data_IF_420754921531
#
_entry.id   IF_420754921531
#
_cell.length_a   1.000
_cell.length_b   1.000
_cell.length_c   1.000
_cell.angle_alpha   90.00
_cell.angle_beta   90.00
_cell.angle_gamma   90.00
#
_symmetry.space_group_name_H-M   'P 1'
#
loop_
_entity.id
_entity.type
_entity.pdbx_description
1 polymer ?
#
# COMPACT_ATOMS: atom_id res chain seq x y z
N UNK A 1 -46.29 -39.12 25.12
CA UNK A 1 -46.39 -40.22 25.95
C UNK A 1 -45.44 -41.33 25.25
N UNK A 2 -44.41 -41.86 26.52
CA UNK A 2 -43.42 -42.83 26.47
C UNK A 2 -42.15 -42.68 25.79
N UNK A 3 -41.12 -42.75 26.30
CA UNK A 3 -40.44 -43.20 26.32
C UNK A 3 -39.86 -44.98 25.71
N UNK A 4 -38.96 -45.76 25.81
CA UNK A 4 -37.82 -45.77 26.69
C UNK A 4 -36.41 -46.50 25.96
N UNK A 5 -35.69 -46.89 25.60
CA UNK A 5 -34.57 -46.69 26.99
C UNK A 5 -33.17 -47.48 26.58
N UNK A 6 -32.16 -47.19 27.44
CA UNK A 6 -30.92 -48.41 28.01
C UNK A 6 -29.97 -48.37 26.78
N UNK A 7 -28.83 -48.62 26.87
CA UNK A 7 -27.92 -48.46 28.15
C UNK A 7 -26.24 -48.40 27.94
N UNK A 8 -25.47 -47.45 28.61
CA UNK A 8 -24.39 -48.43 30.22
C UNK A 8 -23.43 -49.26 29.10
N UNK A 9 -22.33 -49.48 29.66
CA UNK A 9 -21.92 -48.67 30.32
C UNK A 9 -19.80 -49.09 30.41
N UNK A 10 -19.49 -48.78 31.46
CA UNK A 10 -17.68 -49.03 31.85
C UNK A 10 -16.14 -48.54 30.75
N UNK A 11 -15.40 -47.68 31.43
CA UNK A 11 -13.80 -47.76 31.73
C UNK A 11 -13.70 -49.30 32.76
N UNK A 12 -11.93 -49.24 32.89
CA UNK A 12 -11.43 -48.54 33.09
C UNK A 12 -9.91 -49.34 32.40
N UNK A 13 -9.00 -48.59 32.21
CA UNK A 13 -7.36 -49.27 32.49
C UNK A 13 -6.46 -50.35 31.69
N UNK A 14 -5.28 -49.60 31.23
CA UNK A 14 -3.87 -49.86 31.30
C UNK A 14 -3.35 -50.88 30.92
N UNK A 15 -2.15 -51.05 29.80
CA UNK A 15 -0.90 -51.44 30.30
C UNK A 15 0.12 -51.60 29.33
N UNK A 16 1.25 -51.46 29.92
CA UNK A 16 2.87 -51.13 29.24
C UNK A 16 2.83 -52.54 28.56
N UNK A 17 3.53 -52.12 26.98
CA UNK A 17 4.75 -53.22 26.99
C UNK A 17 5.83 -52.16 26.04
N UNK A 18 7.38 -52.09 26.29
CA UNK A 18 8.25 -52.17 25.55
C UNK A 18 9.15 -53.01 25.15
N UNK A 19 9.89 -52.96 24.12
CA UNK A 19 10.90 -53.56 23.76
C UNK A 19 12.17 -52.92 22.74
N UNK A 20 13.32 -52.54 23.51
CA UNK A 20 14.32 -52.90 23.10
C UNK A 20 14.73 -53.59 21.78
N UNK A 21 15.56 -52.76 20.95
CA UNK A 21 17.20 -53.14 20.54
C UNK A 21 17.32 -54.04 20.09
N UNK A 22 18.04 -54.09 18.73
CA UNK A 22 19.05 -54.95 18.17
C UNK A 22 20.00 -53.90 17.41
N UNK A 23 21.35 -54.09 17.33
CA UNK A 23 22.27 -53.36 16.42
C UNK A 23 23.76 -54.34 16.22
N UNK A 24 23.87 -53.20 14.47
CA UNK A 24 25.35 -53.68 14.35
C UNK A 24 25.21 -53.16 12.71
N UNK A 25 26.51 -52.83 12.27
CA UNK A 25 28.40 -52.14 13.09
C UNK A 25 29.23 -52.59 12.07
N UNK A 26 29.78 -51.38 11.20
CA UNK A 26 30.86 -51.39 10.58
C UNK A 26 31.00 -50.13 9.97
N UNK A 27 32.29 -49.11 10.11
CA UNK A 27 33.37 -49.06 9.78
C UNK A 27 33.89 -49.07 8.75
N UNK A 28 34.63 -48.55 8.26
CA UNK A 28 35.38 -47.65 8.24
C UNK A 28 36.55 -46.82 7.02
N UNK A 29 37.38 -45.94 6.77
CA UNK A 29 37.96 -44.98 8.16
C UNK A 29 38.47 -43.63 6.53
N UNK A 30 38.76 -42.57 8.14
CA UNK A 30 39.49 -41.63 6.84
C UNK A 30 39.66 -39.98 7.38
N UNK A 31 41.08 -39.95 8.24
CA UNK A 31 41.27 -38.41 8.98
C UNK A 31 42.01 -37.05 8.37
N UNK A 32 41.51 -36.36 8.21
CA UNK A 32 43.22 -35.16 8.31
C UNK A 32 42.01 -34.06 8.96
N UNK A 33 43.59 -33.16 10.02
CA UNK A 33 43.26 -32.41 10.59
C UNK A 33 44.32 -31.27 10.90
N UNK A 34 43.90 -30.10 10.51
CA UNK A 34 44.75 -29.15 10.70
C UNK A 34 44.86 -28.22 11.59
N UNK A 35 45.37 -27.98 13.04
CA UNK A 35 45.63 -27.20 14.52
C UNK A 35 46.86 -26.27 13.65
N UNK A 36 46.33 -24.65 13.95
CA UNK A 36 47.38 -23.73 14.15
C UNK A 36 47.21 -22.56 14.65
N UNK A 37 47.68 -21.27 14.95
CA UNK A 37 47.08 -21.39 16.73
C UNK A 37 46.94 -20.06 16.84
N UNK A 38 46.53 -19.42 18.38
CA UNK A 38 45.99 -18.54 18.98
C UNK A 38 47.19 -18.05 19.50
N UNK A 39 47.46 -16.40 19.35
CA UNK A 39 48.48 -15.20 20.00
C UNK A 39 47.59 -13.87 19.42
N UNK A 40 47.27 -12.78 19.89
CA UNK A 40 48.04 -12.47 21.62
C UNK A 40 46.90 -11.09 21.62
N UNK A 41 47.55 -11.25 23.26
CA UNK A 41 46.86 -9.64 23.75
C UNK A 41 47.18 -8.66 23.23
N UNK A 42 47.03 -7.43 22.40
CA UNK A 42 47.51 -6.13 22.32
C UNK A 42 46.35 -5.13 23.27
N UNK A 43 46.51 -4.55 24.69
CA UNK A 43 45.70 -3.51 24.95
C UNK A 43 45.60 -2.24 24.02
N UNK A 44 45.10 -1.50 23.62
CA UNK A 44 45.17 0.07 23.84
C UNK A 44 43.68 0.53 23.87
N UNK A 45 44.09 1.40 24.86
CA UNK A 45 42.78 2.48 25.33
C UNK A 45 43.14 3.66 24.27
N UNK A 46 42.23 4.28 23.31
CA UNK A 46 41.92 5.28 23.14
C UNK A 46 40.62 5.50 22.98
N UNK A 47 40.13 6.84 23.74
CA UNK A 47 39.03 7.26 23.67
C UNK A 47 38.30 9.12 23.16
N UNK A 48 38.32 7.91 21.70
CA UNK A 48 38.17 9.39 20.93
C UNK A 48 36.25 10.25 21.20
N UNK A 49 36.61 11.35 22.02
CA UNK A 49 35.48 11.91 21.97
C UNK A 49 34.95 12.97 21.13
N UNK A 50 34.07 12.57 20.22
CA UNK A 50 33.48 13.49 19.33
C UNK A 50 32.36 14.39 19.72
N UNK A 51 33.18 16.01 19.61
CA UNK A 51 31.86 17.22 20.43
C UNK A 51 30.85 16.97 19.64
N UNK A 52 29.73 17.40 20.35
CA UNK A 52 28.74 17.66 19.51
C UNK A 52 28.22 18.96 19.42
N UNK A 53 28.43 20.00 18.41
CA UNK A 53 28.09 20.77 18.09
C UNK A 53 26.54 21.26 17.29
N UNK A 54 25.67 22.10 18.77
CA UNK A 54 24.73 22.41 18.38
C UNK A 54 24.69 24.14 17.11
N UNK A 55 23.24 23.56 15.89
CA UNK A 55 23.05 24.54 15.43
C UNK A 55 21.17 24.34 15.43
N UNK A 56 20.87 25.08 16.16
CA UNK A 56 19.28 25.27 16.04
C UNK A 56 18.64 26.07 14.89
N UNK A 57 17.83 25.78 14.83
CA UNK A 57 16.83 26.16 13.87
C UNK A 57 15.42 25.77 14.00
N UNK A 58 14.60 26.13 15.22
CA UNK A 58 13.06 25.72 15.30
C UNK A 58 12.47 26.85 14.54
N UNK A 59 11.73 26.20 14.08
CA UNK A 59 9.76 26.46 13.86
C UNK A 59 9.59 25.68 12.73
N UNK A 60 8.05 25.33 12.89
CA UNK A 60 6.84 24.66 12.05
C UNK A 60 7.21 23.02 11.94
N UNK A 61 6.65 22.53 12.94
CA UNK A 61 6.74 20.87 13.10
C UNK A 61 5.30 20.58 14.40
N UNK A 62 4.39 21.96 15.05
CA UNK A 62 3.67 21.37 15.53
C UNK A 62 2.07 21.27 15.28
N UNK A 63 1.80 20.24 14.06
CA UNK A 63 0.15 20.23 13.53
C UNK A 63 0.60 18.12 13.36
N UNK A 64 1.23 17.72 13.82
CA UNK A 64 1.61 15.82 13.66
C UNK A 64 2.13 15.12 14.79
N UNK A 65 2.22 15.00 16.09
CA UNK A 65 2.80 14.53 17.21
C UNK A 65 1.28 13.86 17.66
N UNK A 66 0.64 14.15 17.49
CA UNK A 66 -0.77 13.90 18.21
C UNK A 66 -1.08 12.56 17.63
N UNK A 67 -0.55 11.33 17.84
CA UNK A 67 -0.92 10.26 17.73
C UNK A 67 0.60 9.48 17.32
N UNK A 68 1.10 9.02 18.38
CA UNK A 68 2.27 7.56 18.44
C UNK A 68 2.29 7.20 19.78
N UNK A 69 2.30 5.62 19.19
CA UNK A 69 2.06 4.62 20.44
C UNK A 69 3.13 4.45 21.10
N UNK A 70 2.98 3.97 22.52
CA UNK A 70 4.53 3.79 23.48
C UNK A 70 5.20 3.71 22.60
N UNK A 71 7.01 4.31 23.47
CA UNK A 71 7.80 3.85 22.90
C UNK A 71 8.33 2.69 23.97
N UNK A 72 8.33 1.76 23.51
CA UNK A 72 8.97 0.52 24.84
C UNK A 72 10.67 1.07 24.73
N UNK A 73 11.29 1.51 25.52
CA UNK A 73 12.62 1.52 25.80
C UNK A 73 13.30 0.80 25.78
N UNK A 74 14.34 0.86 24.79
CA UNK A 74 15.84 -0.34 24.87
C UNK A 74 16.50 -0.33 25.96
N UNK A 75 16.04 -0.85 26.63
CA UNK A 75 17.08 -0.97 27.82
C UNK A 75 18.12 -2.41 27.82
N UNK A 76 19.32 -1.84 28.29
CA UNK A 76 20.60 -2.42 27.52
C UNK A 76 20.81 -3.85 28.81
N UNK A 77 20.26 -5.25 28.99
CA UNK A 77 20.42 -5.90 29.95
C UNK A 77 22.29 -6.63 29.82
N UNK A 78 23.24 -6.22 30.85
CA UNK A 78 24.61 -6.83 31.15
C UNK A 78 24.04 -8.24 31.41
N UNK A 79 24.17 -9.67 30.42
CA UNK A 79 24.77 -10.51 30.84
C UNK A 79 25.40 -10.94 32.05
N UNK A 80 24.64 -11.13 33.61
CA UNK A 80 25.73 -11.96 34.53
C UNK A 80 24.92 -13.12 34.51
N UNK A 81 25.88 -14.35 34.41
CA UNK A 81 25.26 -15.57 34.42
C UNK A 81 24.95 -16.16 36.23
N UNK A 82 23.84 -15.79 36.20
CA UNK A 82 23.57 -17.04 37.64
C UNK A 82 22.47 -17.60 37.64
N UNK A 83 22.70 -19.18 37.77
CA UNK A 83 21.67 -20.47 37.95
C UNK A 83 21.00 -19.99 38.80
N UNK A 84 19.46 -20.19 38.69
CA UNK A 84 18.10 -20.07 39.43
C UNK A 84 16.98 -20.84 38.83
N UNK A 85 17.30 -22.16 38.43
CA UNK A 85 15.41 -22.72 38.36
C UNK A 85 14.59 -22.30 39.16
N UNK A 86 14.00 -21.99 38.48
CA UNK A 86 12.50 -20.91 39.27
C UNK A 86 11.22 -21.10 37.90
N UNK A 87 10.79 -22.60 38.08
CA UNK A 87 9.18 -22.95 37.47
C UNK A 87 8.34 -21.85 37.57
N UNK A 88 8.41 -20.64 38.02
CA UNK A 88 7.49 -19.73 37.60
C UNK A 88 7.34 -18.85 36.84
N UNK A 89 8.43 -18.80 36.08
CA UNK A 89 8.53 -17.59 35.16
C UNK A 89 8.00 -17.40 33.82
N UNK A 90 7.49 -18.69 33.06
CA UNK A 90 7.20 -19.17 32.16
C UNK A 90 5.57 -18.69 31.82
N UNK A 91 4.60 -18.55 32.45
CA UNK A 91 3.45 -19.34 32.59
C UNK A 91 2.71 -17.74 32.31
N UNK A 92 3.29 -16.44 32.02
CA UNK A 92 2.81 -15.28 31.93
C UNK A 92 2.50 -15.25 30.48
N UNK A 93 3.26 -15.85 29.38
CA UNK A 93 3.05 -15.62 27.77
C UNK A 93 1.91 -16.57 26.91
N UNK A 94 0.73 -16.55 28.02
CA UNK A 94 -0.15 -17.38 27.41
C UNK A 94 -1.62 -16.63 27.30
N UNK A 95 -1.91 -15.50 27.90
CA UNK A 95 -3.04 -14.70 28.09
C UNK A 95 -3.42 -13.43 27.19
N UNK A 96 -2.91 -12.86 26.27
CA UNK A 96 -3.47 -11.72 25.39
C UNK A 96 -4.92 -11.78 25.02
N UNK A 97 -5.33 -10.48 25.74
CA UNK A 97 -6.60 -10.00 25.18
C UNK A 97 -7.65 -10.40 24.13
N UNK A 98 -8.67 -11.28 23.97
CA UNK A 98 -9.27 -11.32 22.60
C UNK A 98 -9.24 -10.15 21.97
N UNK A 99 -9.81 -9.01 22.55
CA UNK A 99 -9.64 -7.32 22.17
C UNK A 99 -8.68 -7.01 21.77
N UNK A 100 -7.18 -7.17 22.30
CA UNK A 100 -5.82 -6.76 21.97
C UNK A 100 -5.71 -7.82 20.59
N UNK A 101 -5.48 -8.61 20.54
CA UNK A 101 -5.82 -9.39 19.50
C UNK A 101 -6.79 -9.06 18.42
N UNK A 102 -7.88 -8.73 18.15
CA UNK A 102 -8.87 -8.53 17.10
C UNK A 102 -7.85 -6.54 16.90
N UNK A 103 -7.40 -6.02 17.89
CA UNK A 103 -6.80 -4.28 17.62
C UNK A 103 -5.80 -4.49 16.54
N UNK A 104 -4.96 -5.69 17.04
CA UNK A 104 -3.80 -5.92 16.53
C UNK A 104 -3.93 -6.12 15.13
N UNK A 105 -4.90 -7.28 15.16
CA UNK A 105 -5.63 -8.04 13.85
C UNK A 105 -6.34 -6.46 12.25
N UNK A 106 -6.83 -5.75 13.23
CA UNK A 106 -7.67 -4.89 12.62
C UNK A 106 -6.64 -3.91 12.14
N UNK A 107 -5.44 -3.36 12.84
CA UNK A 107 -3.81 -2.61 12.74
C UNK A 107 -3.56 -3.47 11.56
N UNK A 108 -2.62 -4.70 11.44
CA UNK A 108 -2.59 -5.91 10.34
C UNK A 108 -3.42 -4.98 9.02
N UNK A 109 -4.63 -5.25 9.19
CA UNK A 109 -5.45 -5.49 7.68
C UNK A 109 -5.28 -3.75 7.03
N UNK A 110 -5.43 -2.87 7.95
CA UNK A 110 -4.93 -1.82 7.74
C UNK A 110 -3.43 -1.16 7.38
N UNK A 111 -2.68 -1.99 7.57
CA UNK A 111 -1.65 -1.89 6.91
C UNK A 111 -1.21 -2.27 5.85
N UNK A 112 -2.32 -3.99 5.45
CA UNK A 112 -2.36 -4.46 4.54
C UNK A 112 -2.63 -3.88 3.17
N UNK A 113 -3.83 -2.93 3.51
CA UNK A 113 -4.52 -2.29 2.36
C UNK A 113 -3.99 -1.03 1.97
N UNK A 114 -2.27 -0.70 2.62
CA UNK A 114 -1.91 0.84 2.31
C UNK A 114 -2.50 1.50 2.34
N UNK A 115 -2.65 2.40 3.49
CA UNK A 115 -3.52 3.89 3.38
C UNK A 115 -3.37 4.40 2.63
N UNK A 116 -2.40 5.31 2.13
CA UNK A 116 -2.37 5.69 1.16
C UNK A 116 -2.79 6.08 -0.25
N UNK A 117 -3.00 4.72 -0.53
CA UNK A 117 -3.42 4.30 -2.03
C UNK A 117 -5.06 3.89 -1.66
N UNK A 118 -5.12 3.74 -0.26
CA UNK A 118 -6.85 3.69 -0.23
C UNK A 118 -7.19 4.86 0.26
N UNK A 119 -6.92 5.72 0.65
CA UNK A 119 -7.40 7.38 0.73
C UNK A 119 -7.31 7.66 -0.91
N UNK A 120 -6.37 7.19 -1.53
CA UNK A 120 -6.58 7.96 -2.99
C UNK A 120 -7.58 7.42 -3.62
N UNK A 121 -8.17 6.25 -3.45
CA UNK A 121 -9.50 5.46 -3.78
C UNK A 121 -10.57 5.64 -3.26
N UNK A 122 -11.09 6.37 -1.87
CA UNK A 122 -11.99 7.41 -1.48
C UNK A 122 -11.83 8.48 -2.42
N UNK A 123 -10.88 9.35 -2.60
CA UNK A 123 -11.35 10.50 -2.85
C UNK A 123 -11.06 10.54 -4.50
N UNK A 124 -10.90 9.36 -5.26
CA UNK A 124 -11.64 9.08 -6.34
C UNK A 124 -12.89 9.08 -6.33
N UNK A 125 -13.53 7.69 -6.03
CA UNK A 125 -14.99 8.08 -5.96
C UNK A 125 -15.62 9.10 -5.11
N UNK A 126 -14.93 9.68 -4.44
CA UNK A 126 -15.80 11.23 -4.03
C UNK A 126 -15.36 12.32 -4.95
N UNK A 127 -14.76 12.20 -5.80
CA UNK A 127 -14.10 13.09 -7.02
C UNK A 127 -15.26 13.20 -8.71
N UNK A 128 -15.25 11.78 -8.87
CA UNK A 128 -16.41 11.20 -9.66
C UNK A 128 -17.44 11.19 -9.36
N UNK A 129 -18.09 10.93 -7.89
CA UNK A 129 -19.40 11.43 -7.73
C UNK A 129 -19.54 12.74 -7.75
N UNK A 130 -18.82 13.84 -7.88
CA UNK A 130 -19.35 15.25 -7.34
C UNK A 130 -19.05 16.09 -8.72
N UNK A 131 -18.22 14.96 -9.63
CA UNK A 131 -17.98 15.56 -11.03
C UNK A 131 -19.49 15.65 -11.73
N UNK A 132 -20.52 14.92 -11.27
CA UNK A 132 -21.58 14.38 -12.09
C UNK A 132 -22.86 15.42 -11.14
N UNK A 133 -22.39 16.24 -10.61
CA UNK A 133 -23.37 17.18 -9.94
C UNK A 133 -23.70 18.40 -10.58
N UNK A 134 -24.87 19.27 -11.22
CA UNK A 134 -24.60 19.79 -11.51
C UNK A 134 -25.78 21.36 -10.93
N UNK A 135 -26.54 20.75 -10.19
CA UNK A 135 -26.95 21.73 -9.25
C UNK A 135 -27.54 21.24 -7.94
N UNK A 136 -27.30 22.06 -6.75
CA UNK A 136 -27.51 21.88 -5.48
C UNK A 136 -28.45 21.24 -4.93
N UNK A 137 -29.59 20.88 -5.86
CA UNK A 137 -30.45 20.02 -5.91
C UNK A 137 -30.29 18.13 -5.66
N UNK A 138 -29.02 18.13 -6.80
CA UNK A 138 -29.06 16.76 -6.92
C UNK A 138 -27.83 16.08 -5.42
N UNK A 139 -27.48 16.73 -4.72
CA UNK A 139 -27.49 16.49 -3.24
C UNK A 139 -28.23 15.71 -2.62
N UNK A 140 -28.99 14.48 -3.13
CA UNK A 140 -30.23 13.50 -2.56
C UNK A 140 -29.81 12.53 -1.61
N UNK A 141 -30.75 11.74 -0.83
CA UNK A 141 -30.20 10.51 -0.20
C UNK A 141 -29.58 9.56 -1.20
N UNK A 142 -29.96 9.68 -2.19
CA UNK A 142 -29.79 8.70 -3.50
C UNK A 142 -28.05 8.90 -4.03
N UNK A 143 -27.84 10.21 -3.93
CA UNK A 143 -26.29 10.30 -4.25
C UNK A 143 -25.13 9.69 -3.24
N UNK A 144 -25.66 9.83 -2.15
CA UNK A 144 -25.07 9.36 -1.29
C UNK A 144 -24.87 7.90 -0.96
N UNK A 145 -25.94 7.12 -1.58
CA UNK A 145 -26.21 5.95 -1.34
C UNK A 145 -25.33 5.08 -2.00
N UNK A 146 -25.34 6.00 -3.45
CA UNK A 146 -24.51 5.32 -4.39
C UNK A 146 -23.49 5.43 -4.80
N UNK A 147 -22.45 7.12 -3.92
CA UNK A 147 -21.65 6.91 -3.34
C UNK A 147 -21.01 6.05 -2.49
N UNK A 148 -21.59 5.77 -1.34
CA UNK A 148 -21.17 4.57 -1.03
C UNK A 148 -21.34 3.90 -1.41
N UNK A 149 -22.42 2.78 -2.32
CA UNK A 149 -22.04 1.77 -3.05
C UNK A 149 -21.16 1.58 -3.74
N UNK A 150 -20.40 2.50 -4.50
CA UNK A 150 -19.05 2.65 -5.13
C UNK A 150 -17.72 2.68 -4.53
N UNK A 151 -17.65 2.77 -3.03
CA UNK A 151 -16.88 3.26 -1.93
C UNK A 151 -16.80 1.96 -1.37
N UNK A 152 -17.99 1.28 -0.96
CA UNK A 152 -17.50 -0.16 -0.40
C UNK A 152 -16.71 -1.01 -1.33
N UNK A 153 -17.68 -1.51 -2.70
CA UNK A 153 -17.03 -2.23 -3.71
C UNK A 153 -15.64 -1.89 -4.52
N UNK A 154 -15.40 -0.26 -4.21
CA UNK A 154 -14.05 -0.26 -4.56
C UNK A 154 -13.09 -0.37 -3.37
N UNK A 155 -13.40 -0.18 -2.34
CA UNK A 155 -12.66 -0.63 -1.14
C UNK A 155 -12.13 -1.69 -0.84
N UNK A 156 -13.25 -2.89 -0.56
CA UNK A 156 -12.83 -3.90 -1.52
C UNK A 156 -11.53 -4.69 -2.53
N UNK A 157 -11.94 -4.26 -3.58
CA UNK A 157 -10.68 -4.17 -4.50
C UNK A 157 -9.96 -4.10 -4.12
N UNK A 158 -9.34 -2.80 -3.89
CA UNK A 158 -8.12 -1.88 -3.03
C UNK A 158 -7.42 -3.23 -2.26
N UNK A 159 -8.62 -3.67 -1.40
CA UNK A 159 -7.54 -4.48 -0.17
C UNK A 159 -7.51 -5.80 -1.29
N UNK A 160 -8.00 -6.77 -2.10
CA UNK A 160 -7.56 -7.55 -3.15
C UNK A 160 -6.20 -7.19 -3.46
N UNK A 161 -6.31 -6.03 -4.94
CA UNK A 161 -5.17 -5.54 -5.09
C UNK A 161 -3.78 -5.54 -4.15
N UNK A 162 -4.09 -4.51 -3.03
CA UNK A 162 -2.65 -4.36 -1.98
C UNK A 162 -2.24 -6.38 -1.69
N UNK A 163 -3.10 -6.68 -1.51
CA UNK A 163 -3.14 -8.29 -0.72
C UNK A 163 -2.36 -9.21 -1.35
N UNK A 164 -2.91 -9.05 -2.82
CA UNK A 164 -2.35 -10.25 -4.24
C UNK A 164 -0.96 -9.40 -4.11
N UNK A 165 -0.84 -8.26 -4.07
CA UNK A 165 0.44 -7.99 -4.24
C UNK A 165 1.53 -8.00 -3.34
N UNK A 166 1.19 -8.11 -2.22
CA UNK A 166 2.14 -8.55 -1.05
C UNK A 166 2.56 -10.07 -1.19
N UNK A 167 1.23 -11.01 -1.63
CA UNK A 167 1.40 -12.48 -1.34
C UNK A 167 2.62 -12.64 -2.87
N UNK A 168 2.23 -11.74 -3.87
CA UNK A 168 3.15 -12.12 -5.07
C UNK A 168 4.39 -11.70 -4.62
N UNK A 169 5.11 -10.70 -3.52
CA UNK A 169 5.94 -9.98 -3.63
C UNK A 169 6.51 -9.98 -2.16
N UNK A 170 6.48 -10.96 -1.59
CA UNK A 170 6.48 -11.19 0.28
C UNK A 170 8.33 -11.24 0.00
N UNK A 171 8.93 -12.18 -0.72
CA UNK A 171 10.40 -11.93 -0.69
C UNK A 171 11.04 -10.85 -1.15
N UNK A 172 10.66 -9.76 -2.01
CA UNK A 172 10.67 -8.57 -1.97
C UNK A 172 9.96 -7.49 -1.40
N UNK A 173 9.50 -7.67 -0.41
CA UNK A 173 8.80 -6.71 0.41
C UNK A 173 9.59 -7.20 1.73
N UNK A 174 10.67 -8.19 1.95
CA UNK A 174 11.18 -8.41 3.21
C UNK A 174 12.15 -7.36 3.05
N UNK A 175 12.93 -7.09 1.90
CA UNK A 175 14.04 -6.09 1.66
C UNK A 175 13.30 -4.85 1.57
N UNK A 176 12.53 -4.29 1.11
CA UNK A 176 12.10 -2.39 0.65
C UNK A 176 11.18 -2.09 1.04
N UNK A 177 9.95 -3.53 1.93
CA UNK A 177 9.00 -2.78 2.85
C UNK A 177 8.95 -3.79 3.97
N UNK A 178 9.82 -4.53 4.92
CA UNK A 178 9.76 -5.27 5.46
C UNK A 178 9.11 -4.92 7.37
N UNK A 179 8.49 -3.59 7.09
CA UNK A 179 7.30 -3.34 8.17
C UNK A 179 5.76 -3.77 7.60
N UNK A 180 5.86 -3.95 6.62
CA UNK A 180 4.54 -4.40 5.29
C UNK A 180 3.85 -5.64 6.39
N UNK A 181 2.34 -6.27 6.68
CA UNK A 181 2.28 -6.88 7.73
C UNK A 181 2.61 -8.40 7.59
N UNK A 182 2.41 -8.93 6.39
CA UNK A 182 3.03 -10.08 5.85
C UNK A 182 4.60 -10.36 5.63
N UNK A 183 5.29 -9.22 5.28
CA UNK A 183 6.65 -9.43 5.06
C UNK A 183 7.25 -9.47 6.50
N UNK A 184 6.79 -9.04 7.57
CA UNK A 184 7.21 -8.74 8.96
C UNK A 184 6.53 -9.96 9.83
N UNK A 185 5.57 -10.85 9.24
CA UNK A 185 5.32 -12.15 9.64
C UNK A 185 4.15 -12.20 10.73
N UNK A 186 3.07 -10.60 10.50
CA UNK A 186 2.44 -9.96 11.65
C UNK A 186 1.04 -10.99 10.97
N UNK A 187 0.75 -11.24 9.41
CA UNK A 187 -0.08 -11.67 8.92
C UNK A 187 0.58 -13.48 8.73
N UNK A 188 -0.30 -14.43 8.38
CA UNK A 188 -0.19 -15.77 7.88
C UNK A 188 -0.74 -15.53 6.69
N UNK A 189 0.18 -16.22 5.31
CA UNK A 189 0.48 -16.39 4.00
C UNK A 189 -0.92 -16.57 4.20
N UNK A 190 -1.30 -17.65 4.72
CA UNK A 190 -2.80 -18.21 4.70
C UNK A 190 -4.10 -17.30 4.63
N UNK A 191 -3.81 -16.57 5.86
CA UNK A 191 -4.75 -15.29 5.91
C UNK A 191 -4.29 -14.64 5.01
N UNK A 192 -3.35 -14.01 4.67
CA UNK A 192 -3.59 -13.01 3.05
C UNK A 192 -4.19 -13.15 2.14
N UNK A 193 -3.76 -15.15 1.83
CA UNK A 193 -4.66 -15.20 0.80
C UNK A 193 -6.34 -15.17 1.23
N UNK A 194 -6.77 -15.85 1.96
CA UNK A 194 -8.48 -15.90 2.12
C UNK A 194 -8.60 -14.41 2.46
N UNK A 195 -8.33 -13.41 2.95
CA UNK A 195 -8.77 -11.91 2.86
C UNK A 195 -8.34 -11.29 1.94
N UNK A 196 -7.17 -11.42 0.61
CA UNK A 196 -7.89 -11.28 -0.70
C UNK A 196 -8.86 -11.80 -1.58
N UNK A 197 -8.80 -12.75 -1.38
CA UNK A 197 -9.60 -13.87 -2.28
C UNK A 197 -11.58 -13.28 -1.53
N UNK A 198 -11.73 -13.00 -0.26
CA UNK A 198 -13.16 -12.74 0.06
C UNK A 198 -13.07 -11.57 -0.27
N UNK A 199 -12.42 -10.85 -0.24
CA UNK A 199 -12.27 -9.11 -0.97
C UNK A 199 -12.49 -8.93 -2.43
N UNK A 200 -12.04 -9.89 -3.18
CA UNK A 200 -12.69 -9.69 -4.50
C UNK A 200 -14.15 -10.47 -5.08
N UNK A 201 -14.51 -11.41 -3.87
CA UNK A 201 -15.84 -11.91 -3.96
C UNK A 201 -16.59 -10.82 -3.07
N UNK A 202 -16.09 -9.99 -2.37
CA UNK A 202 -17.09 -8.72 -1.73
C UNK A 202 -17.09 -7.68 -2.93
N UNK A 203 -16.14 -7.44 -3.66
CA UNK A 203 -16.22 -6.33 -4.57
C UNK A 203 -17.37 -6.78 -5.60
N UNK A 204 -16.68 -7.56 -6.53
CA UNK A 204 -18.15 -8.08 -7.25
C UNK A 204 -19.62 -9.03 -6.70
N UNK A 205 -19.53 -9.22 -5.55
CA UNK A 205 -20.78 -9.00 -4.82
C UNK A 205 -21.45 -7.63 -4.97
N UNK A 206 -20.63 -6.76 -4.31
CA UNK A 206 -21.81 -5.15 -4.20
C UNK A 206 -22.20 -4.84 -5.52
N UNK A 207 -21.27 -4.61 -6.70
CA UNK A 207 -21.16 -4.24 -8.00
C UNK A 207 -22.31 -5.14 -8.42
N UNK A 208 -22.50 -5.94 -8.32
CA UNK A 208 -23.49 -7.26 -8.76
C UNK A 208 -25.08 -6.88 -8.17
N UNK A 209 -25.47 -6.76 -6.94
CA UNK A 209 -26.40 -6.48 -6.28
C UNK A 209 -26.69 -4.98 -6.22
N UNK A 210 -25.79 -4.47 -6.25
CA UNK A 210 -26.10 -2.53 -6.89
C UNK A 210 -26.62 -2.80 -8.28
N UNK A 211 -26.60 -3.57 -9.07
CA UNK A 211 -27.18 -3.60 -11.01
C UNK A 211 -26.25 -2.70 -11.40
N UNK A 212 -25.10 -2.63 -11.21
CA UNK A 212 -24.30 -1.20 -11.47
C UNK A 212 -23.72 -1.92 -12.60
N UNK A 213 -23.70 -1.95 -13.97
CA UNK A 213 -22.71 -2.70 -14.91
C UNK A 213 -21.57 -1.67 -15.19
N UNK A 214 -21.32 -0.32 -14.90
CA UNK A 214 -20.42 0.57 -15.10
C UNK A 214 -19.54 -0.06 -13.59
N UNK A 215 -19.58 0.11 -13.09
CA UNK A 215 -19.02 -0.85 -11.48
C UNK A 215 -18.72 -2.12 -11.31
N UNK A 216 -19.33 -3.01 -12.21
CA UNK A 216 -19.00 -4.34 -11.86
C UNK A 216 -17.93 -4.57 -12.93
N UNK A 217 -17.78 -3.76 -14.61
CA UNK A 217 -17.07 -3.91 -15.36
C UNK A 217 -16.05 -3.02 -14.64
N UNK A 218 -15.72 -1.81 -13.99
CA UNK A 218 -15.03 -1.24 -13.99
C UNK A 218 -14.13 -2.07 -12.71
N UNK A 219 -14.65 -2.76 -11.95
CA UNK A 219 -13.97 -4.06 -10.86
C UNK A 219 -13.55 -5.13 -11.67
N UNK A 220 -14.16 -6.00 -12.83
CA UNK A 220 -13.44 -6.56 -13.51
C UNK A 220 -12.37 -6.18 -14.15
N UNK A 221 -12.43 -5.10 -15.11
CA UNK A 221 -10.91 -4.40 -15.11
C UNK A 221 -9.71 -4.53 -14.43
N UNK A 222 -10.46 -3.42 -12.99
CA UNK A 222 -9.29 -3.58 -12.37
C UNK A 222 -8.67 -4.85 -11.83
N UNK A 223 -9.53 -5.59 -11.58
CA UNK A 223 -8.89 -7.24 -11.06
C UNK A 223 -8.17 -7.56 -12.24
N UNK A 224 -8.57 -7.61 -13.11
CA UNK A 224 -7.58 -8.02 -14.52
C UNK A 224 -5.81 -7.33 -14.23
N UNK A 225 -6.06 -6.24 -14.34
CA UNK A 225 -4.95 -5.12 -14.23
C UNK A 225 -3.76 -5.73 -13.17
N UNK A 226 -4.93 -5.88 -11.75
CA UNK A 226 -4.03 -6.21 -10.72
C UNK A 226 -3.44 -6.73 -10.20
N UNK A 227 -4.38 -8.06 -10.95
CA UNK A 227 -3.65 -9.54 -11.00
C UNK A 227 -2.18 -9.41 -12.26
N UNK A 228 -2.62 -9.25 -13.13
CA UNK A 228 -1.34 -9.59 -14.56
C UNK A 228 0.26 -8.29 -13.69
N UNK A 229 -0.69 -6.79 -13.01
CA UNK A 229 0.60 -6.52 -12.18
C UNK A 229 1.52 -7.31 -11.47
N UNK A 230 0.66 -8.04 -10.58
CA UNK A 230 1.51 -8.63 -9.45
C UNK A 230 2.15 -10.08 -9.57
N UNK A 231 0.99 -11.15 -10.28
CA UNK A 231 1.05 -12.30 -10.39
C UNK A 231 2.29 -12.90 -11.00
N UNK A 232 2.84 -13.82 -10.81
CA UNK A 232 4.56 -14.56 -10.82
C UNK A 232 4.12 -15.70 -11.35
N UNK A 233 3.00 -16.50 -11.30
CA UNK A 233 2.77 -18.29 -11.60
C UNK A 233 2.68 -18.11 -13.02
N UNK A 234 1.78 -17.28 -14.25
CA UNK A 234 1.78 -17.87 -15.32
C UNK A 234 2.90 -16.51 -15.81
N UNK A 235 3.29 -17.42 -17.39
CA UNK A 235 3.73 -16.89 -17.81
C UNK A 235 3.41 -15.21 -18.70
N UNK A 236 3.63 -14.44 -18.84
CA UNK A 236 3.35 -13.17 -19.76
C UNK A 236 3.09 -12.07 -18.49
N UNK A 237 2.81 -12.39 -16.96
CA UNK A 237 1.75 -11.63 -15.96
C UNK A 237 3.50 -10.85 -15.53
N UNK A 238 2.58 -10.55 -14.33
CA UNK A 238 3.98 -9.44 -13.53
C UNK A 238 4.50 -8.02 -14.59
N UNK A 239 3.12 -8.03 -14.88
CA UNK A 239 3.96 -6.70 -15.79
C UNK A 239 4.31 -5.58 -14.64
N UNK A 240 4.77 -5.38 -13.27
CA UNK A 240 5.47 -4.67 -12.86
C UNK A 240 6.73 -4.49 -12.86
N UNK A 241 7.37 -5.87 -13.94
CA UNK A 241 8.76 -5.68 -14.35
C UNK A 241 9.08 -5.20 -15.49
N UNK A 242 7.95 -4.69 -16.45
CA UNK A 242 8.16 -3.85 -17.49
C UNK A 242 7.60 -2.22 -17.48
N UNK A 243 7.98 -1.13 -17.53
CA UNK A 243 8.09 -0.21 -17.42
C UNK A 243 6.28 0.75 -17.72
N UNK A 244 6.49 -0.23 -18.51
CA UNK A 244 5.40 0.58 -19.63
C UNK A 244 4.21 -0.34 -19.09
N UNK A 245 4.25 -1.58 -18.82
CA UNK A 245 3.05 -2.39 -18.51
C UNK A 245 2.79 -2.00 -17.02
N UNK A 246 3.86 -1.72 -15.87
CA UNK A 246 3.28 -1.21 -14.93
C UNK A 246 2.58 0.27 -14.91
N UNK A 247 2.72 1.01 -16.16
CA UNK A 247 1.97 2.62 -16.56
C UNK A 247 0.37 2.09 -16.73
N UNK A 248 0.55 1.21 -17.75
CA UNK A 248 -0.41 1.10 -18.55
C UNK A 248 -1.69 0.40 -16.88
N UNK A 249 -0.92 -0.35 -16.15
CA UNK A 249 -1.51 -0.93 -15.04
C UNK A 249 -2.25 0.76 -13.85
N UNK A 250 -1.39 0.99 -13.92
CA UNK A 250 -1.79 2.16 -13.45
C UNK A 250 -2.56 3.40 -13.71
N UNK A 251 -2.55 3.79 -15.00
CA UNK A 251 -3.93 4.15 -15.77
C UNK A 251 -4.57 3.76 -15.65
N UNK A 252 -4.92 2.38 -16.16
CA UNK A 252 -6.24 1.49 -16.15
C UNK A 252 -6.73 1.86 -14.97
N UNK A 253 -5.97 1.77 -13.66
CA UNK A 253 -6.72 1.41 -12.36
C UNK A 253 -7.13 3.13 -11.23
N UNK A 254 -6.08 3.92 -11.90
CA UNK A 254 -6.59 5.23 -11.36
C UNK A 254 -6.69 6.46 -12.26
N UNK A 255 -6.86 6.68 -13.44
CA UNK A 255 -7.35 7.48 -14.48
C UNK A 255 -8.44 6.93 -15.23
N UNK A 256 -8.47 5.72 -15.99
CA UNK A 256 -9.73 5.20 -16.84
C UNK A 256 -10.22 4.87 -16.38
N UNK A 257 -10.52 3.27 -16.32
CA UNK A 257 -11.27 1.98 -16.32
C UNK A 257 -12.13 2.41 -15.04
N UNK A 258 -11.73 2.59 -13.77
CA UNK A 258 -12.03 2.63 -12.41
C UNK A 258 -12.77 3.80 -12.07
N UNK A 259 -11.78 5.13 -12.18
CA UNK A 259 -12.85 6.36 -11.97
C UNK A 259 -13.85 6.36 -13.28
N UNK A 260 -13.41 5.99 -14.54
CA UNK A 260 -14.75 6.08 -15.42
C UNK A 260 -16.17 5.19 -14.81
N UNK A 261 -15.60 4.26 -14.14
CA UNK A 261 -16.95 3.00 -13.77
C UNK A 261 -17.35 4.01 -12.69
N UNK A 262 -16.97 4.88 -12.19
CA UNK A 262 -16.95 5.38 -10.76
C UNK A 262 -18.38 6.23 -11.29
N UNK A 263 -17.52 7.38 -12.37
CA UNK A 263 -18.49 8.31 -12.93
C UNK A 263 -20.10 7.91 -13.56
N UNK A 264 -19.64 7.10 -14.11
CA UNK A 264 -20.93 6.25 -15.20
C UNK A 264 -22.26 5.34 -14.38
N UNK A 265 -21.38 5.19 -13.28
CA UNK A 265 -22.45 4.40 -11.90
C UNK A 265 -23.33 5.92 -11.20
N UNK A 266 -22.48 6.81 -11.00
CA UNK A 266 -23.40 7.84 -10.22
C UNK A 266 -23.66 8.60 -11.39
N UNK A 267 -23.21 8.96 -12.95
CA UNK A 267 -24.56 9.42 -13.50
C UNK A 267 -25.49 9.13 -14.29
N UNK A 268 -25.65 7.93 -14.43
CA UNK A 268 -26.73 7.13 -14.90
C UNK A 268 -27.76 7.76 -13.06
N UNK A 269 -27.42 7.16 -11.94
CA UNK A 269 -27.67 7.21 -11.25
C UNK A 269 -28.71 8.34 -10.66
N UNK A 270 -27.79 9.62 -11.38
CA UNK A 270 -28.20 10.94 -10.67
C UNK A 270 -29.24 11.45 -12.35
N UNK A 271 -28.74 11.62 -13.08
CA UNK A 271 -29.06 12.21 -14.41
C UNK A 271 -29.61 11.36 -15.42
N UNK A 272 -29.63 9.99 -15.04
CA UNK A 272 -30.86 9.37 -16.40
C UNK A 272 -30.06 8.86 -17.39
N UNK A 273 -28.32 9.38 -17.65
CA UNK A 273 -27.77 9.17 -19.16
C UNK A 273 -26.25 9.55 -18.81
N UNK A 274 -25.49 8.60 -19.21
CA UNK A 274 -24.23 9.11 -19.33
C UNK A 274 -23.60 9.16 -20.94
N UNK A 275 -22.22 10.80 -20.60
CA UNK A 275 -21.52 11.04 -21.73
C UNK A 275 -20.31 10.61 -21.27
N UNK A 276 -19.59 9.96 -22.21
CA UNK A 276 -18.43 9.36 -21.99
C UNK A 276 -17.48 10.55 -22.27
N UNK A 277 -18.09 11.59 -23.14
CA UNK A 277 -17.15 12.87 -23.84
C UNK A 277 -17.50 14.14 -22.69
N UNK A 278 -17.82 14.60 -21.74
CA UNK A 278 -18.01 15.52 -21.01
C UNK A 278 -16.80 16.78 -20.86
N UNK A 279 -16.90 17.93 -21.24
CA UNK A 279 -15.05 18.38 -20.98
C UNK A 279 -14.52 17.86 -18.90
N UNK A 280 -15.39 17.87 -18.37
CA UNK A 280 -14.91 17.96 -17.40
C UNK A 280 -14.58 16.36 -16.50
N UNK A 281 -14.96 15.21 -17.28
CA UNK A 281 -14.68 13.96 -17.39
C UNK A 281 -13.29 14.16 -18.12
N UNK A 282 -13.06 14.61 -19.28
CA UNK A 282 -12.16 14.48 -19.88
C UNK A 282 -10.70 15.05 -19.33
N UNK A 283 -11.37 16.45 -18.68
CA UNK A 283 -9.85 16.92 -17.62
C UNK A 283 -9.72 16.50 -16.55
N UNK A 284 -10.53 15.52 -16.09
CA UNK A 284 -10.21 14.61 -14.81
C UNK A 284 -9.60 13.51 -15.38
N UNK A 285 -9.68 12.89 -16.53
CA UNK A 285 -9.60 11.55 -16.91
C UNK A 285 -7.65 11.94 -16.84
N UNK A 286 -7.47 13.09 -18.43
CA UNK A 286 -6.30 13.63 -18.23
C UNK A 286 -5.29 14.21 -17.38
N UNK A 287 -5.72 14.82 -16.35
CA UNK A 287 -5.29 14.91 -15.23
C UNK A 287 -4.55 13.80 -14.26
N UNK A 288 -5.86 12.70 -13.86
CA UNK A 288 -5.20 11.49 -13.49
C UNK A 288 -4.17 10.91 -14.12
N UNK A 289 -4.18 10.81 -15.42
CA UNK A 289 -3.25 9.82 -16.73
C UNK A 289 -1.96 10.72 -16.05
N UNK A 290 -2.06 12.11 -15.72
CA UNK A 290 -0.42 12.60 -15.96
C UNK A 290 0.33 12.31 -14.12
N UNK A 291 -0.65 12.24 -13.57
CA UNK A 291 -0.54 11.65 -12.00
C UNK A 291 -0.43 9.95 -11.86
N UNK A 292 -0.73 9.44 -12.87
CA UNK A 292 -0.62 7.89 -12.54
C UNK A 292 0.69 7.89 -13.91
N UNK A 293 0.84 7.93 -14.52
CA UNK A 293 2.38 8.13 -15.35
C UNK A 293 3.21 8.33 -13.79
N UNK A 294 3.20 9.93 -13.90
CA UNK A 294 4.39 10.35 -12.59
C UNK A 294 4.58 9.56 -11.48
N UNK A 295 3.37 9.29 -11.05
CA UNK A 295 3.39 8.77 -9.41
C UNK A 295 4.33 7.22 -9.42
N UNK A 296 3.93 6.26 -10.81
CA UNK A 296 4.41 5.16 -10.82
C UNK A 296 5.89 5.38 -11.09
N UNK A 297 6.13 5.92 -12.03
CA UNK A 297 7.33 6.30 -12.44
C UNK A 297 8.72 6.91 -11.21
N UNK A 298 8.45 7.87 -10.34
CA UNK A 298 8.57 8.41 -9.16
C UNK A 298 9.15 7.12 -8.36
N UNK A 299 7.85 6.32 -8.01
CA UNK A 299 7.98 4.94 -6.81
C UNK A 299 9.49 4.32 -7.28
N UNK A 300 9.64 3.96 -8.56
CA UNK A 300 11.00 3.04 -9.21
C UNK A 300 12.23 3.70 -8.16
N UNK A 301 11.84 5.42 -8.45
CA UNK A 301 13.95 5.81 -8.03
C UNK A 301 14.13 5.43 -6.43
N UNK A 302 13.28 5.41 -5.21
CA UNK A 302 13.51 4.69 -4.33
C UNK A 302 13.80 3.45 -4.04
N UNK A 303 12.65 2.67 -5.36
CA UNK A 303 13.03 1.33 -5.10
C UNK A 303 14.22 0.59 -6.40
N UNK A 304 15.01 1.42 -6.55
CA UNK A 304 16.46 1.19 -7.40
C UNK A 304 16.95 -0.12 -6.87
N UNK A 305 17.17 -0.35 -5.94
CA UNK A 305 18.56 -0.87 -5.40
C UNK A 305 17.95 -2.28 -5.30
N UNK A 306 16.59 -2.17 -4.38
CA UNK A 306 15.95 -3.73 -4.48
C UNK A 306 15.48 -3.96 -6.11
N UNK A 307 14.77 -2.99 -7.14
CA UNK A 307 14.58 -3.61 -8.26
C UNK A 307 16.32 -4.09 -9.02
N UNK A 308 17.25 -3.72 -8.89
CA UNK A 308 18.49 -4.20 -9.10
C UNK A 308 18.85 -5.73 -8.55
N UNK A 309 19.07 -5.88 -7.39
CA UNK A 309 19.07 -6.79 -6.90
C UNK A 309 18.04 -7.84 -7.25
N UNK A 310 17.01 -8.03 -7.93
CA UNK A 310 15.77 -8.38 -8.30
C UNK A 310 16.01 -8.96 -9.72
N UNK A 311 16.80 -8.08 -10.56
CA UNK A 311 16.87 -8.44 -12.62
C UNK A 311 15.68 -7.44 -12.39
N UNK A 312 15.10 -6.67 -12.15
CA UNK A 312 14.24 -5.56 -12.77
C UNK A 312 14.81 -4.51 -13.45
N UNK A 313 14.34 -4.43 -14.86
CA UNK A 313 14.90 -3.65 -15.37
C UNK A 313 14.18 -2.19 -15.33
N UNK A 314 13.67 -1.56 -14.43
CA UNK A 314 12.66 0.01 -14.43
C UNK A 314 13.91 0.92 -15.52
N UNK A 315 12.68 2.09 -15.97
CA UNK A 315 13.18 2.96 -16.66
C UNK A 315 13.98 3.81 -15.51
N UNK A 316 13.95 4.22 -14.32
CA UNK A 316 14.86 4.72 -13.45
C UNK A 316 16.18 4.02 -13.49
N UNK A 317 16.82 2.75 -13.30
CA UNK A 317 18.07 2.24 -13.59
C UNK A 317 18.19 2.37 -14.98
N UNK A 318 17.88 2.56 -16.26
CA UNK A 318 17.88 3.06 -17.65
C UNK A 318 18.05 4.33 -17.94
N UNK A 319 17.60 5.64 -16.90
CA UNK A 319 18.00 6.78 -17.51
C UNK A 319 18.30 7.32 -16.50
N UNK A 320 18.57 6.82 -15.81
CA UNK A 320 19.22 7.48 -13.86
C UNK A 320 18.71 7.84 -13.15
N UNK A 321 18.52 8.06 -12.34
CA UNK A 321 17.36 8.87 -10.71
C UNK A 321 17.39 10.14 -11.13
N UNK A 322 18.57 11.19 -11.72
CA UNK A 322 18.47 12.64 -11.61
C UNK A 322 17.31 12.70 -12.91
N UNK A 323 17.76 11.88 -13.94
CA UNK A 323 16.66 12.16 -14.99
C UNK A 323 15.16 11.77 -14.55
N UNK A 324 14.95 10.88 -14.70
CA UNK A 324 13.29 9.88 -13.81
C UNK A 324 13.38 11.34 -13.29
N UNK A 325 13.72 11.50 -11.87
CA UNK A 325 13.29 12.71 -10.86
C UNK A 325 12.61 13.35 -11.86
N UNK A 326 13.56 14.50 -12.50
CA UNK A 326 12.66 15.69 -13.35
C UNK A 326 11.74 15.15 -14.51
N UNK A 327 11.46 14.01 -15.34
CA UNK A 327 11.04 13.99 -16.12
C UNK A 327 9.38 13.65 -15.47
N UNK A 328 9.45 13.00 -14.26
CA UNK A 328 8.50 13.19 -13.09
C UNK A 328 7.69 14.23 -13.06
N UNK A 329 8.54 15.31 -12.37
CA UNK A 329 8.36 16.64 -12.36
C UNK A 329 7.56 17.52 -13.30
N UNK A 330 8.31 17.09 -14.85
CA UNK A 330 8.00 17.81 -15.76
C UNK A 330 6.70 17.47 -16.68
N UNK A 331 6.72 16.22 -16.40
CA UNK A 331 5.30 15.80 -17.04
C UNK A 331 3.78 16.53 -15.78
N UNK A 332 4.10 16.33 -14.39
CA UNK A 332 3.08 16.77 -13.63
C UNK A 332 2.91 18.59 -13.96
N UNK A 333 4.04 18.83 -13.92
CA UNK A 333 4.41 21.06 -14.58
C UNK A 333 3.52 21.51 -15.87
N UNK A 334 3.86 20.29 -16.51
CA UNK A 334 3.31 20.47 -18.01
C UNK A 334 1.16 20.33 -18.08
N UNK A 335 1.34 19.01 -17.44
CA UNK A 335 -0.53 19.02 -16.52
C UNK A 335 -0.61 20.49 -16.15
N UNK A 336 -0.51 21.00 -14.96
CA UNK A 336 -0.95 21.72 -14.53
C UNK A 336 -1.35 23.12 -15.12
N UNK A 337 -0.08 23.57 -16.29
CA UNK A 337 -0.02 24.39 -17.60
C UNK A 337 -1.27 24.30 -18.23
N UNK A 338 -1.26 23.13 -19.05
CA UNK A 338 -2.87 22.69 -19.55
C UNK A 338 -3.91 22.72 -19.21
N UNK A 339 -3.70 21.85 -17.43
CA UNK A 339 -5.39 22.62 -16.58
C UNK A 339 -5.46 23.79 -16.79
N UNK A 340 -4.54 25.00 -16.23
CA UNK A 340 -4.94 26.07 -16.01
C UNK A 340 -5.56 26.66 -17.55
N UNK A 341 -4.97 26.47 -18.64
CA UNK A 341 -5.07 26.79 -20.16
C UNK A 341 -6.45 26.00 -20.22
N UNK A 342 -7.23 25.15 -19.86
CA UNK A 342 -8.45 24.09 -20.28
C UNK A 342 -9.44 24.96 -19.40
N UNK A 343 -8.65 25.23 -18.16
CA UNK A 343 -9.82 26.17 -17.36
C UNK A 343 -9.70 27.42 -17.35
N UNK A 344 -8.98 28.32 -18.27
CA UNK A 344 -9.09 29.71 -18.68
C UNK A 344 -10.59 29.91 -19.84
N UNK A 345 -10.60 28.54 -20.65
CA UNK A 345 -11.79 28.61 -21.55
C UNK A 345 -12.77 28.43 -20.97
N UNK A 346 -13.18 27.81 -19.52
CA UNK A 346 -14.69 27.32 -18.88
C UNK A 346 -15.69 29.08 -19.21
N UNK A 347 -16.81 28.57 -19.56
CA UNK A 347 -17.80 29.72 -19.34
C UNK A 347 -18.25 30.24 -17.97
N UNK A 348 -17.92 29.11 -17.13
CA UNK A 348 -18.63 29.42 -15.82
C UNK A 348 -17.11 30.17 -15.18
N UNK A 349 -17.52 31.54 -14.77
CA UNK A 349 -16.60 32.56 -13.76
C UNK A 349 -15.87 32.00 -12.60
N UNK A 350 -16.93 31.38 -11.64
CA UNK A 350 -16.58 30.71 -10.73
C UNK A 350 -15.08 29.37 -10.57
N UNK A 351 -15.64 28.47 -11.45
CA UNK A 351 -15.08 27.42 -12.24
C UNK A 351 -13.53 27.88 -12.90
N UNK A 352 -13.62 28.89 -13.40
CA UNK A 352 -12.29 29.06 -14.61
C UNK A 352 -11.65 30.26 -13.17
N UNK A 353 -11.76 30.78 -12.45
CA UNK A 353 -10.97 31.72 -11.73
C UNK A 353 -10.38 30.28 -10.57
N UNK A 354 -11.58 29.62 -10.28
CA UNK A 354 -10.76 28.21 -9.00
C UNK A 354 -9.52 27.41 -9.60
N UNK A 355 -9.91 27.09 -11.04
CA UNK A 355 -9.24 25.53 -11.74
C UNK A 355 -7.49 26.85 -12.20
N UNK A 356 -7.78 27.60 -12.88
CA UNK A 356 -6.66 28.47 -13.11
C UNK A 356 -5.43 29.11 -12.55
N UNK A 357 -6.58 29.29 -10.89
CA UNK A 357 -5.65 29.79 -9.34
C UNK A 357 -4.90 28.76 -8.77
N UNK A 358 -5.74 27.55 -8.83
CA UNK A 358 -5.38 26.12 -7.79
C UNK A 358 -4.60 25.65 -8.36
N UNK A 359 -4.31 25.20 -10.20
CA UNK A 359 -3.23 24.69 -10.57
C UNK A 359 -2.13 25.18 -10.81
N UNK A 360 -2.10 26.59 -11.07
CA UNK A 360 -1.04 27.50 -11.14
C UNK A 360 -0.28 27.60 -9.62
N UNK A 361 -1.02 27.59 -8.61
CA UNK A 361 -0.07 27.48 -7.38
C UNK A 361 -0.11 26.17 -6.96
N UNK A 362 -0.75 24.53 -7.50
CA UNK A 362 -0.17 23.47 -7.23
C UNK A 362 1.18 23.50 -8.62
N UNK A 363 1.52 24.07 -9.56
CA UNK A 363 2.81 24.09 -10.22
C UNK A 363 3.47 24.32 -9.50
N UNK A 364 3.35 25.97 -9.29
CA UNK A 364 4.80 26.64 -8.14
C UNK A 364 5.14 26.16 -7.06
N UNK A 365 4.05 25.58 -6.22
CA UNK A 365 4.40 24.80 -5.02
C UNK A 365 5.37 23.15 -5.58
N UNK A 366 4.57 22.37 -6.66
CA UNK A 366 5.22 21.33 -7.10
C UNK A 366 6.83 22.00 -7.56
N UNK A 367 7.17 22.97 -8.25
CA UNK A 367 8.52 23.38 -8.58
C UNK A 367 9.48 23.44 -7.26
N UNK A 368 8.87 24.30 -6.56
CA UNK A 368 9.69 24.80 -5.28
C UNK A 368 9.87 23.98 -4.58
N UNK A 369 9.17 23.07 -4.11
CA UNK A 369 10.11 22.06 -3.53
C UNK A 369 10.82 21.29 -4.24
N UNK A 370 10.27 20.84 -5.52
CA UNK A 370 11.03 20.06 -6.69
C UNK A 370 12.71 20.61 -6.51
N UNK A 371 13.12 21.68 -6.68
CA UNK A 371 14.39 22.19 -5.76
C UNK A 371 14.96 21.88 -4.53
N UNK A 372 13.97 21.67 -3.88
CA UNK A 372 14.61 21.45 -2.75
C UNK A 372 15.03 20.33 -1.99
N UNK A 373 14.68 19.82 -3.37
CA UNK A 373 15.27 18.46 -3.04
C UNK A 373 16.96 17.41 -3.33
N UNK A 374 17.69 17.57 -1.98
CA UNK A 374 19.06 16.54 -2.61
C UNK A 374 18.49 14.83 -3.02
N UNK A 375 19.22 14.37 -4.11
CA UNK A 375 18.67 13.31 -4.72
C UNK A 375 19.66 12.46 -3.66
N UNK A 376 20.45 12.84 -3.22
CA UNK A 376 21.99 11.80 -2.78
C UNK A 376 21.28 11.45 -1.50
N UNK A 377 20.10 12.35 -0.94
CA UNK A 377 19.02 11.77 0.33
C UNK A 377 17.91 11.18 -0.07
N UNK A 378 18.14 9.56 0.42
CA UNK A 378 17.33 8.72 0.07
C UNK A 378 15.79 9.12 0.79
N UNK A 379 15.88 9.73 1.94
CA UNK A 379 14.62 9.90 3.07
C UNK A 379 14.40 11.60 2.20
N UNK A 380 14.86 12.08 1.37
CA UNK A 380 14.51 13.19 0.87
C UNK A 380 13.59 12.65 -0.66
N UNK A 381 14.08 12.45 -1.22
CA UNK A 381 13.30 11.46 -2.34
C UNK A 381 11.85 11.02 -1.98
N UNK A 382 12.07 9.60 -0.68
CA UNK A 382 10.68 8.97 -0.45
C UNK A 382 9.62 10.44 0.36
N UNK A 383 10.78 11.26 0.75
CA UNK A 383 9.49 12.40 1.14
C UNK A 383 9.00 13.34 0.23
N UNK A 384 9.46 13.62 -1.05
CA UNK A 384 9.17 14.12 -2.33
C UNK A 384 8.08 13.00 -2.91
N UNK A 385 8.22 11.96 -2.83
CA UNK A 385 7.61 10.83 -3.25
C UNK A 385 5.51 10.80 -2.57
N UNK A 386 6.31 10.82 -1.42
CA UNK A 386 4.80 10.71 -0.37
C UNK A 386 3.94 12.46 -0.68
N UNK A 387 4.69 13.65 -0.55
CA UNK A 387 4.44 14.80 -1.13
C UNK A 387 3.80 14.74 -2.62
N UNK A 388 4.23 13.96 -3.59
CA UNK A 388 3.35 13.88 -5.42
C UNK A 388 2.18 12.59 -4.83
N UNK A 389 2.16 12.14 -3.99
CA UNK A 389 0.64 11.38 -3.16
C UNK A 389 -0.28 12.74 -2.51
N UNK A 390 0.58 13.26 -1.64
CA UNK A 390 -0.63 14.59 -1.22
C UNK A 390 -0.71 15.60 -2.26
N UNK A 391 -0.33 16.13 -3.37
CA UNK A 391 -0.89 16.33 -4.63
C UNK A 391 -1.82 15.98 -5.01
N UNK A 392 -1.53 14.89 -5.84
CA UNK A 392 -2.73 13.78 -5.94
C UNK A 392 -3.70 13.27 -5.37
N UNK A 393 -3.44 13.56 -3.99
CA UNK A 393 -4.89 14.06 -2.86
C UNK A 393 -6.05 15.20 -3.40
N UNK A 394 -5.08 16.19 -3.31
CA UNK A 394 -5.66 17.71 -3.82
C UNK A 394 -6.18 17.46 -5.00
N UNK A 395 -5.57 17.31 -5.75
CA UNK A 395 -5.92 17.08 -7.12
C UNK A 395 -7.61 16.56 -7.19
N UNK A 396 -8.06 15.30 -6.87
CA UNK A 396 -9.02 15.07 -7.03
C UNK A 396 -10.19 15.79 -6.24
N UNK A 397 -9.82 17.07 -5.02
CA UNK A 397 -10.73 17.78 -4.81
C UNK A 397 -10.91 19.22 -5.55
N UNK A 398 -10.19 19.17 -6.62
CA UNK A 398 -9.43 20.25 -7.90
C UNK A 398 -10.57 20.16 -9.20
N UNK A 399 -10.13 18.53 -9.44
CA UNK A 399 -11.32 18.00 -10.90
C UNK A 399 -12.59 18.51 -10.26
N UNK A 400 -12.99 17.97 -9.14
CA UNK A 400 -14.45 17.84 -9.08
C UNK A 400 -15.11 19.57 -9.10
N UNK A 401 -14.70 20.61 -9.00
CA UNK A 401 -14.77 21.76 -9.19
C UNK A 401 -14.34 22.43 -10.81
N UNK A 402 -14.50 21.75 -11.59
CA UNK A 402 -14.56 21.55 -13.36
C UNK A 402 -15.49 21.95 -13.65
N UNK A 403 -16.17 22.98 -14.27
CA UNK A 403 -17.01 22.48 -15.00
C UNK A 403 -17.23 23.58 -16.68
#
# INVERSE_FOLDING_TARGET
MTSLAVGSLCKPTSLLVSRVVKSSSSLATGSQASKFPRIANIDTNESLTIRRRNSSNHTDQSFYERFTPLQTKKQKFKLKAASTNNPQFDATHGLQNPMEKAIRFVDALYRFIRPYAAVGTVLSVGAMSLLTIQKLSDFTPLFFLKMIQALVGGMFMQMYVCGFNQICDIELDKVNKPTLPLAAGELSMTTAIVVSVVSAIMSFATAWLVGSPALFWGFVGWFIVGTAYSANVLPYLRWKRFPFTAAFYMLMARALVVPIGYYMHMQTSISGGASLLSRPLLFAVGMLSAFSVSTIFFKDIPDIEGDRMHGIKSLAIKLGEKRMYWICIWILEIAYVVAALVGATSPITWSKYVTVISHLAMGALLWIRAKSVDLKNMEAVQSMYMFLWQLFYAEYGLISLVR
#
